data_IF_344206561683
#
_entry.id   IF_344206561683
#
_cell.length_a   1.000
_cell.length_b   1.000
_cell.length_c   1.000
_cell.angle_alpha   90.00
_cell.angle_beta   90.00
_cell.angle_gamma   90.00
#
_symmetry.space_group_name_H-M   'P 1'
#
loop_
_entity.id
_entity.type
_entity.pdbx_description
1 polymer ?
#
# COMPACT_ATOMS: atom_id res chain seq x y z
N UNK A 1 -49.24 16.02 -10.54
CA UNK A 1 -48.97 17.49 -10.40
C UNK A 1 -47.06 17.75 -9.84
N UNK A 2 -46.70 17.20 -11.00
CA UNK A 2 -45.55 18.18 -11.70
C UNK A 2 -44.96 19.21 -10.78
N UNK A 3 -43.78 19.38 -10.69
CA UNK A 3 -42.81 20.01 -10.79
C UNK A 3 -41.58 19.87 -11.06
N UNK A 4 -40.74 19.46 -12.23
CA UNK A 4 -39.54 19.30 -12.84
C UNK A 4 -38.88 20.87 -13.11
N UNK A 5 -37.98 20.97 -12.11
CA UNK A 5 -36.75 22.19 -12.02
C UNK A 5 -35.89 22.04 -13.26
N UNK A 6 -36.33 22.51 -13.88
CA UNK A 6 -34.77 22.44 -15.26
C UNK A 6 -34.34 23.45 -14.61
N UNK A 7 -33.29 23.00 -14.67
CA UNK A 7 -31.80 23.70 -14.36
C UNK A 7 -31.00 23.74 -15.27
N UNK A 8 -30.93 25.02 -15.56
CA UNK A 8 -30.29 25.98 -16.89
C UNK A 8 -29.09 25.72 -16.68
N UNK A 9 -28.12 24.75 -17.30
CA UNK A 9 -26.78 24.42 -17.12
C UNK A 9 -26.19 25.81 -18.02
N UNK A 10 -25.74 26.94 -17.09
CA UNK A 10 -24.84 28.05 -18.16
C UNK A 10 -23.51 27.40 -18.48
N UNK A 11 -23.71 27.09 -19.58
CA UNK A 11 -22.09 26.79 -20.14
C UNK A 11 -21.22 28.09 -19.72
N UNK A 12 -20.93 27.88 -18.76
CA UNK A 12 -19.84 29.41 -18.47
C UNK A 12 -18.21 29.15 -19.62
N UNK A 13 -18.44 29.79 -20.82
CA UNK A 13 -16.90 29.44 -21.89
C UNK A 13 -16.07 29.92 -20.81
N UNK A 14 -15.14 29.69 -20.27
CA UNK A 14 -13.64 30.00 -19.83
C UNK A 14 -12.94 30.29 -20.47
N UNK A 15 -12.53 31.66 -20.58
CA UNK A 15 -11.69 32.37 -21.30
C UNK A 15 -10.16 31.74 -21.37
N UNK A 16 -9.92 30.59 -21.88
CA UNK A 16 -8.60 30.50 -22.23
C UNK A 16 -7.89 31.87 -22.36
N UNK A 17 -7.09 31.98 -21.32
CA UNK A 17 -5.84 32.91 -21.78
C UNK A 17 -4.46 32.03 -22.09
N UNK A 18 -3.27 32.69 -22.53
CA UNK A 18 -2.38 31.92 -23.69
C UNK A 18 -2.00 30.50 -22.52
N UNK A 19 -1.61 29.60 -23.05
CA UNK A 19 -1.34 28.50 -22.35
C UNK A 19 -0.05 28.93 -22.59
N UNK A 20 0.78 29.22 -21.68
CA UNK A 20 2.29 29.03 -21.55
C UNK A 20 2.46 27.38 -21.59
N UNK A 21 3.01 27.06 -22.38
CA UNK A 21 3.75 25.48 -22.47
C UNK A 21 4.46 25.47 -21.28
N UNK A 22 4.11 24.36 -20.40
CA UNK A 22 5.03 23.57 -19.67
C UNK A 22 6.59 24.00 -19.90
N UNK A 23 7.80 24.59 -18.46
CA UNK A 23 8.83 24.33 -19.39
C UNK A 23 9.29 23.71 -18.36
N UNK A 24 10.18 22.76 -18.73
CA UNK A 24 10.80 21.46 -18.60
C UNK A 24 11.24 21.57 -16.23
N UNK A 25 11.53 22.69 -16.25
CA UNK A 25 12.01 23.41 -14.94
C UNK A 25 10.44 22.66 -14.04
N UNK A 26 9.21 23.72 -14.46
CA UNK A 26 8.07 23.34 -14.37
C UNK A 26 7.19 22.05 -13.87
N UNK A 27 7.65 21.44 -15.20
CA UNK A 27 7.43 19.64 -14.79
C UNK A 27 8.19 19.24 -14.09
N UNK A 28 9.87 19.28 -13.64
CA UNK A 28 10.05 18.43 -12.87
C UNK A 28 9.58 18.75 -11.31
N UNK A 29 9.27 20.41 -11.14
CA UNK A 29 8.62 20.77 -9.75
C UNK A 29 7.52 20.09 -9.41
N UNK A 30 6.75 20.15 -10.26
CA UNK A 30 5.38 19.52 -10.34
C UNK A 30 5.41 18.17 -9.98
N UNK A 31 6.31 17.17 -10.70
CA UNK A 31 6.68 15.90 -10.55
C UNK A 31 7.07 15.62 -9.32
N UNK A 32 7.91 16.54 -8.43
CA UNK A 32 8.13 16.19 -7.05
C UNK A 32 7.25 16.25 -5.96
N UNK A 33 6.30 17.74 -6.39
CA UNK A 33 5.39 17.95 -5.63
C UNK A 33 4.69 16.69 -5.42
N UNK A 34 3.96 16.37 -6.55
CA UNK A 34 3.25 15.12 -6.98
C UNK A 34 3.52 13.64 -5.69
N UNK A 35 5.24 13.75 -6.17
CA UNK A 35 5.63 12.02 -5.95
C UNK A 35 5.56 12.26 -3.87
N UNK A 36 5.47 13.62 -3.32
CA UNK A 36 5.72 13.75 -2.18
C UNK A 36 4.27 13.87 -1.55
N UNK A 37 3.44 14.34 -2.34
CA UNK A 37 2.07 13.69 -1.63
C UNK A 37 1.54 12.77 -2.10
N UNK A 38 1.91 11.65 -2.58
CA UNK A 38 1.38 10.98 -2.69
C UNK A 38 2.02 9.59 -1.65
N UNK A 39 3.59 10.16 -1.78
CA UNK A 39 4.20 9.13 -0.37
C UNK A 39 3.28 9.64 1.07
N UNK A 40 3.30 10.78 1.03
CA UNK A 40 2.08 11.10 2.38
C UNK A 40 1.85 11.25 2.56
N UNK A 41 0.42 10.33 1.63
CA UNK A 41 -0.76 9.95 1.66
C UNK A 41 -0.50 8.51 1.93
N UNK A 42 0.39 7.50 1.56
CA UNK A 42 1.19 6.30 1.48
C UNK A 42 1.17 5.89 2.93
N UNK A 43 2.21 6.92 3.41
CA UNK A 43 2.58 7.37 5.26
C UNK A 43 1.45 7.06 6.37
N UNK A 44 0.75 8.11 5.78
CA UNK A 44 -0.67 8.31 6.43
C UNK A 44 -1.59 7.29 6.63
N UNK A 45 -1.80 6.42 5.58
CA UNK A 45 -2.59 4.90 5.58
C UNK A 45 -2.14 3.68 6.57
N UNK A 46 -0.54 3.71 6.42
CA UNK A 46 0.37 3.22 6.83
C UNK A 46 0.20 3.15 8.27
N UNK A 47 0.25 4.41 8.89
CA UNK A 47 -0.13 4.68 10.95
C UNK A 47 -1.09 4.23 10.46
N UNK A 48 -2.08 4.56 9.79
CA UNK A 48 -3.50 4.30 10.40
C UNK A 48 -3.74 2.59 10.70
N UNK A 49 -3.24 2.10 9.71
CA UNK A 49 -3.35 0.84 9.95
C UNK A 49 -2.04 0.24 10.81
N UNK A 50 -1.36 0.39 11.21
CA UNK A 50 -0.59 0.34 12.44
C UNK A 50 -1.18 0.70 13.77
N UNK A 51 -1.66 1.70 13.70
CA UNK A 51 -3.03 2.13 14.96
C UNK A 51 -3.98 0.60 14.72
N UNK A 52 -4.78 0.64 14.16
CA UNK A 52 -5.86 -0.61 13.81
C UNK A 52 -4.98 -2.00 14.11
N UNK A 53 -4.28 -2.22 13.64
CA UNK A 53 -3.30 -3.59 13.90
C UNK A 53 -3.02 -3.44 15.37
N UNK A 54 -2.59 -2.24 16.40
CA UNK A 54 -2.09 -2.34 17.38
C UNK A 54 -3.73 -3.00 18.13
N UNK A 55 -4.85 -2.14 17.64
CA UNK A 55 -6.11 -2.47 18.36
C UNK A 55 -6.54 -3.86 18.52
N UNK A 56 -6.05 -4.14 16.93
CA UNK A 56 -6.31 -5.60 17.14
C UNK A 56 -4.99 -7.07 18.39
N UNK A 57 -4.80 -6.38 18.07
CA UNK A 57 -3.28 -6.98 19.26
C UNK A 57 -3.75 -7.23 20.47
N UNK A 58 -4.58 -5.46 21.22
CA UNK A 58 -4.40 -5.28 22.44
C UNK A 58 -6.30 -6.21 22.59
N UNK A 59 -7.15 -6.31 22.13
CA UNK A 59 -8.10 -6.38 21.38
C UNK A 59 -8.40 -7.62 20.63
N UNK A 60 -8.53 -9.07 20.39
CA UNK A 60 -8.60 -9.61 19.65
C UNK A 60 -9.72 -10.16 19.02
N UNK A 61 -10.96 -9.38 18.89
CA UNK A 61 -12.18 -9.30 18.47
C UNK A 61 -12.47 -9.70 16.91
N UNK A 62 -13.34 -10.30 16.32
CA UNK A 62 -13.76 -10.33 14.95
C UNK A 62 -14.07 -8.66 14.11
N UNK A 63 -14.86 -7.75 14.88
CA UNK A 63 -14.67 -6.34 15.02
C UNK A 63 -13.26 -6.01 14.18
N UNK A 64 -12.30 -5.97 15.45
CA UNK A 64 -11.28 -5.50 15.22
C UNK A 64 -10.49 -6.11 14.22
N UNK A 65 -10.66 -7.29 14.04
CA UNK A 65 -9.52 -7.85 12.75
C UNK A 65 -10.57 -7.50 11.34
N UNK A 66 -11.77 -7.57 11.17
CA UNK A 66 -12.55 -6.56 10.11
C UNK A 66 -12.02 -5.29 10.29
N UNK A 67 -12.27 -4.61 11.38
CA UNK A 67 -10.92 -3.31 10.93
C UNK A 67 -9.69 -3.11 10.76
N UNK A 68 -9.06 -3.55 11.04
CA UNK A 68 -7.26 -4.36 10.59
C UNK A 68 -7.42 -4.51 8.88
N UNK A 69 -8.35 -5.28 8.77
CA UNK A 69 -8.22 -6.13 7.16
C UNK A 69 -8.33 -4.67 6.25
N UNK A 70 -9.72 -4.31 6.45
CA UNK A 70 -9.79 -2.71 5.79
C UNK A 70 -9.07 -1.56 5.63
N UNK A 71 -8.12 -1.19 6.87
CA UNK A 71 -7.33 -0.44 6.57
C UNK A 71 -6.43 -0.86 6.01
N UNK A 72 -6.03 -2.33 6.43
CA UNK A 72 -4.63 -2.94 4.94
C UNK A 72 -5.41 -2.84 3.33
N UNK A 73 -6.54 -3.02 3.08
CA UNK A 73 -7.05 -2.60 1.38
C UNK A 73 -6.87 -1.24 1.73
N UNK A 74 -7.22 -0.21 2.53
CA UNK A 74 -7.09 1.18 2.17
C UNK A 74 -5.58 1.92 2.45
N UNK A 75 -4.83 1.29 2.96
CA UNK A 75 -3.35 1.58 2.83
C UNK A 75 -2.55 0.97 1.59
N UNK A 76 -2.66 -0.39 1.01
CA UNK A 76 -2.80 -0.52 -0.05
C UNK A 76 -2.56 0.45 -1.39
N UNK A 77 -3.71 1.10 -1.50
CA UNK A 77 -4.46 1.88 -2.17
C UNK A 77 -3.22 2.83 -2.87
N UNK A 78 -2.94 4.14 -1.76
CA UNK A 78 -1.96 5.16 -1.91
C UNK A 78 -0.46 4.58 -1.97
N UNK A 79 -0.24 3.58 -1.14
CA UNK A 79 0.94 2.83 -1.78
C UNK A 79 1.21 2.25 -3.18
N UNK A 80 0.30 1.34 -3.83
CA UNK A 80 0.39 1.30 -5.14
C UNK A 80 0.73 1.96 -6.24
N UNK A 81 0.17 3.93 -6.07
CA UNK A 81 -0.15 4.82 -6.91
C UNK A 81 1.43 5.10 -6.47
N UNK A 82 2.64 5.19 -5.48
CA UNK A 82 4.18 5.36 -5.28
C UNK A 82 4.63 4.53 -6.44
N UNK A 83 4.31 2.90 -6.91
CA UNK A 83 4.96 2.43 -7.67
C UNK A 83 6.03 2.74 -8.82
N UNK A 84 4.95 4.20 -9.66
CA UNK A 84 5.46 4.79 -10.65
C UNK A 84 6.66 5.93 -10.32
N UNK A 85 7.38 5.96 -9.15
CA UNK A 85 8.36 6.58 -8.29
C UNK A 85 9.06 6.18 -7.74
N UNK A 86 9.19 4.65 -8.06
CA UNK A 86 10.59 3.68 -7.49
C UNK A 86 11.61 3.96 -8.67
N UNK A 87 11.59 4.65 -9.88
CA UNK A 87 12.76 5.05 -10.72
C UNK A 87 12.99 6.45 -10.69
N UNK A 88 14.20 6.45 -10.07
CA UNK A 88 14.96 8.19 -10.12
C UNK A 88 15.12 8.16 -8.29
N UNK A 89 14.95 7.24 -7.63
CA UNK A 89 15.43 7.50 -6.45
C UNK A 89 16.24 5.74 -5.55
N UNK A 90 16.94 5.57 -5.75
CA UNK A 90 17.69 4.52 -5.31
C UNK A 90 17.08 4.04 -3.55
N UNK A 91 16.97 4.82 -2.93
CA UNK A 91 16.47 4.54 -1.95
C UNK A 91 15.16 3.69 -1.58
N UNK A 92 14.24 4.50 -2.69
CA UNK A 92 12.91 3.48 -2.71
C UNK A 92 12.59 2.34 -3.36
N UNK A 93 13.72 2.31 -4.03
CA UNK A 93 13.83 1.10 -4.80
C UNK A 93 14.70 0.13 -3.41
N UNK A 94 15.77 0.10 -2.89
CA UNK A 94 16.41 -0.73 -1.97
C UNK A 94 15.27 -0.95 -1.00
N UNK A 95 14.36 -0.03 -0.69
CA UNK A 95 13.01 -0.51 0.26
C UNK A 95 12.59 -1.36 -0.02
N UNK A 96 11.83 -1.67 -1.10
CA UNK A 96 10.62 -2.23 -1.99
C UNK A 96 10.83 -3.29 -1.43
N UNK A 97 11.53 -4.20 -1.66
CA UNK A 97 11.67 -5.40 -1.06
C UNK A 97 11.07 -5.92 0.36
N UNK A 98 11.59 -4.51 1.10
CA UNK A 98 11.11 -5.07 2.55
C UNK A 98 9.56 -4.63 2.71
N UNK A 99 9.00 -4.31 2.30
CA UNK A 99 7.30 -3.53 1.85
C UNK A 99 6.02 -4.43 1.01
N UNK A 100 6.88 -4.80 0.44
CA UNK A 100 6.23 -5.31 -1.09
C UNK A 100 6.57 -6.55 -1.81
N UNK A 101 7.84 -7.53 -0.80
CA UNK A 101 8.13 -8.70 -1.56
C UNK A 101 7.41 -9.82 -2.05
N UNK A 102 7.08 -10.29 -3.34
CA UNK A 102 6.23 -11.03 -3.40
C UNK A 102 7.19 -11.83 -4.72
N UNK A 103 7.44 -13.28 -4.91
CA UNK A 103 6.13 -14.20 -3.72
C UNK A 103 7.21 -13.91 -2.46
N UNK A 104 5.48 -14.87 -1.65
CA UNK A 104 6.14 -14.97 -0.11
C UNK A 104 6.64 -16.41 0.10
N UNK A 105 7.46 -16.94 1.22
CA UNK A 105 7.60 -18.24 1.67
C UNK A 105 6.62 -18.75 2.45
N UNK A 106 5.53 -19.39 1.98
CA UNK A 106 4.44 -19.35 3.51
C UNK A 106 4.37 -20.31 4.00
N UNK A 107 5.36 -21.25 4.21
CA UNK A 107 5.80 -22.51 4.84
C UNK A 107 6.41 -21.96 6.13
N UNK A 108 7.09 -20.81 5.96
CA UNK A 108 7.67 -19.40 7.22
C UNK A 108 6.69 -19.32 8.34
N UNK A 109 5.99 -18.81 7.50
CA UNK A 109 4.46 -18.09 8.57
C UNK A 109 3.44 -18.68 8.59
N UNK A 110 2.80 -19.98 7.67
CA UNK A 110 1.46 -19.90 7.73
C UNK A 110 1.57 -21.33 8.40
N UNK A 111 0.82 -20.98 9.73
CA UNK A 111 0.54 -22.00 11.16
C UNK A 111 -0.67 -23.00 10.78
N UNK A 112 -1.72 -22.51 9.86
CA UNK A 112 -2.80 -23.08 9.38
C UNK A 112 -3.10 -24.05 8.44
N UNK A 113 -2.06 -24.02 7.55
CA UNK A 113 -1.86 -25.32 6.55
C UNK A 113 -1.89 -26.56 7.09
N UNK A 114 -2.24 -27.57 6.66
CA UNK A 114 -1.69 -29.05 6.79
C UNK A 114 -0.51 -29.26 6.17
N UNK A 115 -0.40 -28.64 4.82
CA UNK A 115 1.05 -29.05 4.37
C UNK A 115 0.91 -27.67 3.15
N UNK A 116 2.21 -27.04 2.82
CA UNK A 116 2.65 -26.45 2.10
C UNK A 116 3.57 -26.72 0.52
N UNK A 117 4.87 -27.55 1.27
CA UNK A 117 5.03 -28.61 0.53
C UNK A 117 6.67 -29.41 1.26
N UNK A 118 7.05 -30.12 1.24
CA UNK A 118 8.30 -30.84 1.92
C UNK A 118 9.51 -30.29 1.97
N UNK A 119 9.83 -29.22 0.91
CA UNK A 119 11.41 -28.86 0.49
C UNK A 119 11.36 -27.85 -0.14
N UNK A 120 12.35 -27.00 -0.29
CA UNK A 120 12.90 -25.85 -1.30
C UNK A 120 14.49 -26.04 -1.20
N UNK A 121 14.92 -25.80 -2.54
CA UNK A 121 16.51 -26.25 -2.79
C UNK A 121 16.68 -24.37 -2.56
N UNK A 122 16.17 -23.44 -2.31
CA UNK A 122 16.52 -22.37 -2.05
C UNK A 122 16.47 -21.92 -0.35
N UNK A 123 15.54 -22.78 0.38
CA UNK A 123 15.19 -22.00 1.69
C UNK A 123 15.42 -23.77 2.29
N UNK A 124 16.35 -23.47 3.35
CA UNK A 124 16.48 -25.04 4.48
C UNK A 124 15.28 -24.91 4.81
N UNK A 125 15.07 -23.77 5.32
CA UNK A 125 13.94 -23.43 6.57
C UNK A 125 12.31 -23.40 5.85
N UNK A 126 12.18 -23.98 4.68
CA UNK A 126 10.67 -23.45 4.13
C UNK A 126 9.87 -24.30 4.85
N UNK A 127 9.81 -24.96 5.95
CA UNK A 127 9.25 -26.08 6.84
C UNK A 127 9.24 -25.66 8.04
N UNK A 128 9.43 -24.47 8.39
CA UNK A 128 10.83 -24.03 9.78
C UNK A 128 9.18 -23.16 10.46
N UNK A 129 8.10 -22.38 10.15
CA UNK A 129 7.21 -22.31 10.77
C UNK A 129 7.23 -21.40 12.15
N UNK A 130 8.01 -20.17 11.80
CA UNK A 130 8.76 -19.27 12.89
C UNK A 130 7.81 -18.44 13.53
N UNK A 131 5.67 -19.08 13.65
CA UNK A 131 5.05 -18.56 14.20
C UNK A 131 4.71 -19.58 15.00
N UNK A 132 4.63 -20.61 14.81
CA UNK A 132 4.39 -22.45 16.05
C UNK A 132 5.11 -22.33 16.58
N UNK A 133 6.65 -22.26 16.21
CA UNK A 133 7.86 -22.74 17.23
C UNK A 133 8.56 -21.23 17.66
N UNK A 134 8.54 -21.47 19.19
CA UNK A 134 9.67 -20.89 19.95
C UNK A 134 11.07 -20.18 19.74
N UNK A 135 11.36 -21.63 18.91
CA UNK A 135 12.46 -21.65 19.35
C UNK A 135 12.88 -22.53 17.64
N UNK A 136 13.73 -22.63 16.72
CA UNK A 136 14.35 -22.53 15.67
C UNK A 136 15.61 -23.16 15.44
N UNK A 137 15.69 -24.53 15.37
CA UNK A 137 17.75 -24.99 14.74
C UNK A 137 17.90 -24.25 13.63
N UNK A 138 18.74 -23.66 13.32
CA UNK A 138 19.18 -23.21 11.84
C UNK A 138 20.63 -24.02 11.97
N UNK A 139 20.72 -24.76 11.18
CA UNK A 139 22.02 -25.74 11.19
C UNK A 139 22.08 -26.84 12.03
#
# INVERSE_FOLDING_TARGET
MIMYKAVILITGMALSGPLCAATAESVLIHYADLAHAMYRDALQSAQTLRDKIGLLLAEPTAANLAAAKAAWVAARHPYQQTEAYRFGNKIVDEWEGKVNAWPLDEGLIDYTAASYGSESDENPLYNANVIANKTLTVG
#
